data_IF_445603502353
#
_entry.id   IF_445603502353
#
_cell.length_a   1.000
_cell.length_b   1.000
_cell.length_c   1.000
_cell.angle_alpha   90.00
_cell.angle_beta   90.00
_cell.angle_gamma   90.00
#
_symmetry.space_group_name_H-M   'P 1'
#
loop_
_entity.id
_entity.type
_entity.pdbx_description
1 polymer ?
#
# COMPACT_ATOMS: atom_id res chain seq x y z
N UNK A 1 21.46 7.64 -21.14
CA UNK A 1 19.99 8.08 -21.85
C UNK A 1 19.21 8.47 -20.41
N UNK A 2 19.29 9.34 -20.87
CA UNK A 2 18.33 10.60 -19.30
C UNK A 2 17.13 9.80 -19.29
N UNK A 3 16.49 8.92 -18.11
CA UNK A 3 15.36 8.23 -18.14
C UNK A 3 14.32 9.68 -17.71
N UNK A 4 13.06 9.38 -17.30
CA UNK A 4 12.09 9.99 -16.31
C UNK A 4 12.64 9.24 -15.10
N UNK A 5 11.89 10.93 -14.25
CA UNK A 5 12.22 10.35 -12.92
C UNK A 5 11.51 9.28 -12.36
N UNK A 6 10.02 9.18 -13.07
CA UNK A 6 9.33 7.94 -12.85
C UNK A 6 9.97 6.88 -12.62
N UNK A 7 10.78 6.40 -14.09
CA UNK A 7 11.82 5.01 -14.42
C UNK A 7 12.37 5.16 -13.31
N UNK A 8 13.40 6.24 -13.06
CA UNK A 8 14.66 6.41 -12.15
C UNK A 8 13.77 5.75 -10.95
N UNK A 9 12.80 6.36 -10.55
CA UNK A 9 12.12 5.47 -8.96
C UNK A 9 12.03 4.78 -9.28
N UNK A 10 10.54 4.22 -9.94
CA UNK A 10 10.46 2.60 -10.08
C UNK A 10 11.50 1.94 -9.78
N UNK A 11 12.32 2.11 -10.37
CA UNK A 11 14.10 1.19 -10.51
C UNK A 11 14.34 0.94 -9.05
N UNK A 12 13.92 1.71 -7.93
CA UNK A 12 14.64 1.44 -6.70
C UNK A 12 13.88 0.81 -5.64
N UNK A 13 15.06 -0.11 -4.83
CA UNK A 13 14.06 -1.29 -4.35
C UNK A 13 12.86 -0.72 -2.93
N UNK A 14 13.26 0.53 -2.53
CA UNK A 14 12.12 1.15 -2.02
C UNK A 14 10.54 1.33 -2.74
N UNK A 15 10.59 1.46 -4.24
CA UNK A 15 9.55 1.22 -4.92
C UNK A 15 8.70 -0.25 -5.34
N UNK A 16 9.46 -1.20 -4.58
CA UNK A 16 9.42 -2.48 -5.33
C UNK A 16 7.17 -2.61 -4.94
N UNK A 17 7.12 -2.04 -4.41
CA UNK A 17 5.15 -2.15 -4.26
C UNK A 17 5.00 -1.36 -5.52
N UNK A 18 4.91 -0.29 -5.77
CA UNK A 18 4.56 0.78 -6.92
C UNK A 18 4.17 0.23 -8.02
N UNK A 19 3.35 0.63 -8.83
CA UNK A 19 3.27 0.50 -10.11
C UNK A 19 3.36 2.21 -10.68
N UNK A 20 3.32 2.11 -12.16
CA UNK A 20 3.67 3.07 -13.06
C UNK A 20 2.38 3.77 -13.12
N UNK A 21 2.19 4.84 -13.09
CA UNK A 21 0.90 5.91 -12.79
C UNK A 21 1.20 6.17 -14.01
N UNK A 22 -0.09 6.16 -14.89
CA UNK A 22 -0.60 6.45 -16.32
C UNK A 22 -0.08 8.20 -16.36
N UNK A 23 0.39 8.57 -17.56
CA UNK A 23 0.91 9.97 -17.70
C UNK A 23 -0.55 10.47 -17.76
N UNK A 24 -1.67 10.37 -19.03
CA UNK A 24 -2.95 11.06 -18.92
C UNK A 24 -3.35 10.92 -17.23
N UNK A 25 -3.06 10.43 -16.15
CA UNK A 25 -3.80 10.45 -14.71
C UNK A 25 -2.71 11.59 -14.27
N UNK A 26 -1.53 11.57 -14.96
CA UNK A 26 -0.72 12.60 -13.90
C UNK A 26 -1.29 14.07 -14.91
N UNK A 27 -1.36 14.26 -16.08
CA UNK A 27 -2.02 15.33 -16.71
C UNK A 27 -3.02 15.97 -16.06
N UNK A 28 -3.97 15.38 -15.53
CA UNK A 28 -5.31 15.84 -14.84
C UNK A 28 -5.60 16.50 -13.49
N UNK A 29 -5.15 17.39 -13.90
CA UNK A 29 -5.39 18.23 -12.37
C UNK A 29 -6.58 17.76 -11.19
N UNK A 30 -7.29 17.02 -11.71
CA UNK A 30 -8.45 17.09 -10.34
C UNK A 30 -7.97 15.72 -9.88
N UNK A 31 -7.17 15.23 -9.85
CA UNK A 31 -6.93 13.83 -9.36
C UNK A 31 -5.59 14.29 -8.28
N UNK A 32 -5.22 15.37 -8.42
CA UNK A 32 -4.01 16.13 -7.57
C UNK A 32 -4.37 16.99 -6.37
N UNK A 33 -6.06 17.26 -6.68
CA UNK A 33 -6.77 17.96 -5.49
C UNK A 33 -6.64 18.36 -4.38
N UNK A 34 -6.54 18.95 -3.44
CA UNK A 34 -5.76 18.80 -1.91
C UNK A 34 -4.61 18.48 -1.94
N UNK A 35 -4.42 18.03 -2.42
CA UNK A 35 -2.56 17.39 -2.06
C UNK A 35 -1.34 18.79 -2.10
N UNK A 36 -1.77 19.57 -2.97
CA UNK A 36 -1.56 20.98 -2.76
C UNK A 36 -1.21 21.80 -1.04
N UNK A 37 -2.15 21.24 -0.45
CA UNK A 37 -2.60 21.91 0.95
C UNK A 37 -1.04 21.45 1.96
N UNK A 38 -1.28 19.83 1.70
CA UNK A 38 -0.12 18.79 2.44
C UNK A 38 0.99 18.90 2.19
N UNK A 39 1.43 19.89 1.19
CA UNK A 39 3.26 19.82 1.13
C UNK A 39 3.71 21.08 0.98
N UNK A 40 4.77 21.19 0.97
CA UNK A 40 5.67 22.63 1.11
C UNK A 40 6.27 23.19 -0.19
N UNK A 41 6.54 21.59 -1.30
CA UNK A 41 7.68 21.93 -2.60
C UNK A 41 6.33 21.02 -3.25
N UNK A 42 4.95 21.19 -3.32
CA UNK A 42 3.68 20.70 -4.36
C UNK A 42 4.81 20.87 -5.84
N UNK A 43 4.74 22.48 -6.23
CA UNK A 43 4.63 23.06 -7.41
C UNK A 43 6.44 22.04 -8.72
N UNK A 44 7.42 22.53 -7.91
CA UNK A 44 8.55 22.00 -8.62
C UNK A 44 8.52 20.00 -8.44
N UNK A 45 7.89 19.54 -7.38
CA UNK A 45 7.76 18.07 -7.60
C UNK A 45 6.59 17.45 -8.06
N UNK A 46 5.80 18.33 -8.61
CA UNK A 46 4.39 18.10 -9.23
C UNK A 46 5.10 18.22 -11.18
N UNK A 47 6.09 18.88 -10.95
CA UNK A 47 6.75 19.30 -12.27
C UNK A 47 8.10 18.34 -12.78
N UNK A 48 8.46 17.82 -11.60
CA UNK A 48 9.96 16.46 -11.58
C UNK A 48 8.87 15.68 -12.52
N UNK A 49 8.06 15.01 -11.62
CA UNK A 49 7.05 13.69 -11.62
C UNK A 49 6.30 13.85 -13.55
N UNK A 50 5.95 15.08 -13.91
CA UNK A 50 4.81 15.10 -14.83
C UNK A 50 6.01 15.39 -16.44
N UNK A 51 6.93 16.32 -15.63
CA UNK A 51 7.88 16.59 -17.33
C UNK A 51 8.73 16.21 -17.13
N UNK A 52 10.06 15.92 -16.23
CA UNK A 52 11.37 15.07 -16.08
C UNK A 52 11.83 16.74 -15.39
N UNK A 53 11.74 18.20 -14.98
CA UNK A 53 12.11 19.27 -14.94
C UNK A 53 11.76 19.85 -13.43
N UNK A 54 12.77 20.40 -13.04
CA UNK A 54 12.26 21.58 -12.14
C UNK A 54 12.66 23.04 -12.02
N UNK A 55 11.24 23.37 -12.03
CA UNK A 55 11.35 24.64 -12.31
C UNK A 55 11.57 25.61 -10.81
N UNK A 56 12.73 25.48 -10.51
CA UNK A 56 13.45 26.04 -9.35
C UNK A 56 13.74 27.06 -9.87
N UNK A 57 13.08 28.19 -10.23
CA UNK A 57 12.54 29.59 -10.38
C UNK A 57 13.59 30.10 -10.46
N UNK A 58 14.35 30.17 -9.13
CA UNK A 58 15.41 30.94 -8.28
C UNK A 58 16.57 30.15 -7.54
N UNK A 59 16.94 28.82 -8.02
CA UNK A 59 17.60 28.14 -7.16
C UNK A 59 17.88 28.49 -5.20
N UNK A 60 16.70 28.43 -4.96
CA UNK A 60 16.62 29.07 -3.72
C UNK A 60 16.06 27.53 -2.73
N UNK A 61 16.16 26.02 -3.60
CA UNK A 61 15.60 25.05 -3.16
C UNK A 61 16.49 24.09 -3.58
N UNK A 62 17.36 23.39 -2.98
CA UNK A 62 18.32 22.00 -3.53
C UNK A 62 17.05 21.45 -4.33
N UNK A 63 17.47 20.32 -5.59
CA UNK A 63 17.40 18.93 -5.97
C UNK A 63 16.98 17.92 -5.14
N UNK A 64 17.97 17.82 -4.63
CA UNK A 64 17.26 16.56 -3.53
C UNK A 64 16.05 16.67 -2.67
N UNK A 65 15.81 18.04 -1.70
CA UNK A 65 14.59 18.38 -1.52
C UNK A 65 13.45 18.07 -2.45
N UNK A 66 13.59 18.95 -3.94
CA UNK A 66 12.68 18.80 -4.64
C UNK A 66 12.57 16.95 -4.89
N UNK A 67 13.23 15.91 -5.03
CA UNK A 67 13.14 14.37 -5.29
C UNK A 67 12.95 14.01 -3.97
N UNK A 68 12.45 14.55 -3.00
CA UNK A 68 12.13 14.10 -1.42
C UNK A 68 10.83 13.96 -1.78
N UNK A 69 10.43 15.32 -2.28
CA UNK A 69 8.82 15.57 -1.91
C UNK A 69 8.14 15.46 -3.14
N UNK A 70 9.12 15.19 -4.32
CA UNK A 70 8.31 14.26 -5.73
C UNK A 70 8.18 12.47 -4.96
N UNK A 71 8.90 12.30 -4.52
CA UNK A 71 8.84 10.60 -3.85
C UNK A 71 7.08 10.48 -2.83
N UNK A 72 7.08 11.82 -1.74
CA UNK A 72 5.63 11.60 -1.61
C UNK A 72 4.20 12.30 -2.10
N UNK A 73 4.73 12.83 -3.11
CA UNK A 73 3.92 13.46 -3.91
C UNK A 73 3.05 11.97 -4.68
N UNK A 74 4.52 11.39 -5.53
CA UNK A 74 4.21 10.10 -6.35
C UNK A 74 3.61 9.17 -5.63
N UNK A 75 3.53 8.84 -4.27
CA UNK A 75 2.54 8.18 -3.43
C UNK A 75 1.48 8.77 -3.12
N UNK A 76 1.39 9.96 -2.88
CA UNK A 76 -0.24 10.14 -2.70
C UNK A 76 -0.59 10.11 -3.73
N UNK A 77 -0.31 10.11 -5.25
CA UNK A 77 -1.30 10.47 -6.11
C UNK A 77 -1.46 8.72 -6.28
N UNK A 78 -0.03 8.13 -6.39
CA UNK A 78 -0.17 6.78 -6.42
C UNK A 78 -1.47 5.91 -5.48
N UNK A 79 -1.59 6.46 -4.39
CA UNK A 79 -3.06 5.63 -3.67
C UNK A 79 -4.36 6.42 -4.37
N UNK A 80 -4.87 7.35 -4.99
CA UNK A 80 -5.51 7.30 -5.62
C UNK A 80 -5.62 7.11 -7.09
N UNK A 81 -4.88 6.46 -7.52
CA UNK A 81 -4.88 5.93 -9.11
C UNK A 81 -5.28 4.56 -8.48
N UNK A 82 -4.71 3.86 -7.50
CA UNK A 82 -4.88 2.34 -6.81
C UNK A 82 -6.42 2.29 -7.26
N UNK A 83 -7.38 3.69 -6.43
CA UNK A 83 -8.86 3.38 -6.91
C UNK A 83 -9.35 3.31 -8.18
N UNK A 84 -8.50 3.52 -9.57
CA UNK A 84 -8.53 3.99 -10.59
C UNK A 84 -8.78 2.10 -11.25
N UNK A 85 -9.90 1.60 -12.97
CA UNK A 85 -9.57 0.44 -13.21
C UNK A 85 -7.90 0.57 -13.75
N UNK A 86 -7.35 1.48 -14.41
CA UNK A 86 -6.19 0.52 -14.48
C UNK A 86 -5.03 0.60 -13.41
N UNK A 87 -4.98 1.35 -12.65
CA UNK A 87 -4.37 1.25 -11.43
C UNK A 87 -4.80 -0.06 -10.74
N UNK A 88 -5.80 -0.65 -10.59
CA UNK A 88 -6.32 -2.26 -9.91
C UNK A 88 -5.77 -3.22 -10.67
N UNK A 89 -5.88 -2.88 -12.09
CA UNK A 89 -5.54 -3.74 -13.01
C UNK A 89 -4.27 -4.25 -13.13
N UNK A 90 -2.44 -3.10 -12.66
CA UNK A 90 -0.89 -2.96 -13.09
C UNK A 90 -0.79 -3.73 -11.55
N UNK A 91 -2.04 -3.72 -10.51
CA UNK A 91 -1.64 -4.38 -9.27
C UNK A 91 -2.14 -5.66 -9.37
N UNK A 92 -3.09 -6.23 -10.18
CA UNK A 92 -3.41 -7.23 -10.32
C UNK A 92 -2.32 -8.21 -11.18
N UNK A 93 -1.53 -7.62 -11.97
CA UNK A 93 -0.54 -8.22 -12.59
C UNK A 93 0.67 -8.58 -11.54
N UNK A 94 1.12 -7.43 -10.74
CA UNK A 94 1.92 -7.63 -9.75
C UNK A 94 1.90 -9.12 -8.99
N UNK A 95 0.60 -9.37 -8.80
CA UNK A 95 -0.28 -10.07 -8.02
C UNK A 95 0.26 -11.56 -8.30
N UNK A 96 -0.15 -11.58 -9.88
CA UNK A 96 0.02 -12.97 -10.32
C UNK A 96 1.39 -13.30 -10.60
N UNK A 97 2.17 -12.24 -10.77
CA UNK A 97 3.55 -12.27 -10.53
C UNK A 97 4.55 -13.46 -9.42
N UNK A 98 3.38 -12.81 -8.49
CA UNK A 98 4.22 -13.08 -6.62
C UNK A 98 4.74 -12.30 -6.47
N UNK A 99 5.03 -10.97 -6.85
CA UNK A 99 5.33 -9.84 -6.49
C UNK A 99 5.18 -9.55 -5.01
N UNK A 100 4.48 -9.74 -4.52
CA UNK A 100 4.03 -9.71 -2.80
C UNK A 100 4.02 -10.54 -1.83
N UNK A 101 4.56 -10.57 -0.90
CA UNK A 101 5.01 -11.30 0.32
C UNK A 101 3.35 -11.91 0.59
N UNK A 102 3.43 -13.68 1.10
CA UNK A 102 2.82 -14.72 1.44
C UNK A 102 2.30 -13.83 2.88
N UNK A 103 0.81 -14.83 3.07
CA UNK A 103 0.72 -14.28 4.84
C UNK A 103 1.58 -15.33 5.66
N UNK A 104 1.56 -15.09 6.40
CA UNK A 104 2.55 -15.69 7.44
C UNK A 104 1.78 -16.98 8.36
N UNK A 105 0.25 -16.93 8.10
CA UNK A 105 -0.34 -17.90 9.04
C UNK A 105 -0.12 -18.99 8.55
N UNK A 106 0.00 -20.32 8.76
CA UNK A 106 -0.19 -21.28 8.09
C UNK A 106 -1.14 -22.01 7.58
N UNK A 107 -2.28 -21.85 8.34
CA UNK A 107 -3.31 -22.12 7.44
C UNK A 107 -3.94 -21.08 6.20
N UNK A 108 -3.12 -20.43 5.75
CA UNK A 108 -3.82 -19.17 4.79
C UNK A 108 -3.00 -19.77 3.64
N UNK A 109 -2.36 -21.08 3.74
CA UNK A 109 -1.34 -22.07 2.68
C UNK A 109 -0.76 -21.19 1.81
N UNK A 110 0.04 -19.98 2.52
CA UNK A 110 0.69 -19.23 1.13
C UNK A 110 0.10 -18.08 0.58
N UNK A 111 -0.79 -17.95 0.86
CA UNK A 111 -1.82 -16.64 0.19
C UNK A 111 -1.17 -15.63 0.02
N UNK A 112 -0.83 -14.94 -1.07
CA UNK A 112 0.01 -13.81 -1.71
C UNK A 112 -1.20 -12.63 -0.26
N UNK A 113 -0.28 -11.72 -0.06
CA UNK A 113 -0.63 -10.79 0.40
C UNK A 113 -0.97 -9.36 -0.62
N UNK A 114 -1.83 -8.64 -0.07
CA UNK A 114 -1.93 -7.17 -0.92
C UNK A 114 -0.82 -5.76 -0.43
N UNK A 115 -0.35 -5.08 -0.80
CA UNK A 115 0.01 -3.48 0.06
C UNK A 115 -1.43 -3.20 0.92
N UNK A 116 -1.27 -2.45 1.89
CA UNK A 116 -2.06 -2.05 2.47
C UNK A 116 -1.97 -1.02 3.28
N UNK A 117 -2.43 0.42 2.95
CA UNK A 117 -2.16 1.67 4.31
C UNK A 117 -3.28 1.61 5.60
N UNK A 118 -2.76 1.57 6.32
CA UNK A 118 -4.06 1.87 7.43
C UNK A 118 -4.56 3.26 7.56
N UNK A 119 -4.06 4.19 7.12
CA UNK A 119 -4.63 5.62 7.05
C UNK A 119 -4.02 6.28 5.36
N UNK A 120 -4.68 7.37 5.43
CA UNK A 120 -4.51 8.55 4.41
C UNK A 120 -3.49 9.36 4.91
N UNK A 121 -3.30 9.33 6.23
CA UNK A 121 -2.50 10.58 6.86
C UNK A 121 -1.57 10.49 6.68
N UNK A 122 -0.34 11.23 6.28
CA UNK A 122 1.39 10.91 6.25
C UNK A 122 1.70 10.64 7.50
N UNK A 123 2.80 10.36 7.45
CA UNK A 123 3.97 9.84 8.59
C UNK A 123 2.99 8.88 10.38
N UNK A 124 1.87 8.77 9.86
CA UNK A 124 1.18 8.51 11.00
C UNK A 124 1.28 6.44 10.86
N UNK A 125 1.19 5.86 10.04
CA UNK A 125 1.41 4.42 9.74
C UNK A 125 2.28 3.74 8.74
N UNK A 126 3.17 3.21 9.07
CA UNK A 126 3.82 2.25 8.08
C UNK A 126 3.37 1.22 6.82
N UNK A 127 3.22 1.22 5.64
CA UNK A 127 3.05 -0.01 4.39
C UNK A 127 2.60 -1.12 5.75
N UNK A 128 1.70 -2.00 5.01
CA UNK A 128 0.94 -3.13 5.96
C UNK A 128 0.72 -4.45 4.85
N UNK A 129 0.73 -5.68 4.85
CA UNK A 129 0.12 -6.38 3.78
C UNK A 129 -0.98 -6.88 4.50
N UNK A 130 -2.00 -6.76 3.63
CA UNK A 130 -3.58 -7.47 3.95
C UNK A 130 -3.51 -8.59 3.03
N UNK A 131 -4.50 -9.82 3.93
CA UNK A 131 -4.31 -11.36 3.46
C UNK A 131 -5.81 -11.33 3.08
N UNK A 132 -6.13 -11.62 1.77
CA UNK A 132 -7.31 -12.23 1.27
C UNK A 132 -8.19 -13.45 1.90
N UNK A 133 -7.39 -14.26 2.77
CA UNK A 133 -7.63 -15.67 2.99
C UNK A 133 -8.22 -15.92 3.95
N UNK A 134 -7.13 -14.95 4.86
CA UNK A 134 -7.84 -14.67 6.86
C UNK A 134 -8.63 -13.06 7.41
N UNK A 135 -8.47 -12.08 6.00
CA UNK A 135 -8.72 -10.89 6.21
C UNK A 135 -8.45 -10.37 7.37
N UNK A 136 -7.02 -10.16 7.38
CA UNK A 136 -5.90 -9.54 8.26
C UNK A 136 -5.03 -9.43 7.97
N UNK A 137 -4.33 -8.21 8.81
CA UNK A 137 -3.27 -7.27 8.51
C UNK A 137 -1.83 -7.59 8.99
N UNK A 138 -1.23 -7.83 8.17
CA UNK A 138 0.46 -8.36 8.89
C UNK A 138 1.77 -7.02 8.07
N UNK A 139 2.58 -7.15 9.33
CA UNK A 139 3.67 -6.45 8.93
C UNK A 139 4.29 -6.31 7.54
N UNK A 140 5.34 -5.75 7.32
CA UNK A 140 5.63 -5.94 5.76
C UNK A 140 7.39 -6.41 6.43
N UNK A 141 7.74 -8.22 5.61
CA UNK A 141 9.22 -8.65 6.18
C UNK A 141 10.39 -8.12 5.63
N UNK A 142 9.89 -7.86 4.62
CA UNK A 142 11.17 -6.88 3.24
C UNK A 142 11.39 -5.27 3.89
N UNK A 143 12.78 -5.32 4.18
CA UNK A 143 13.51 -4.15 5.20
C UNK A 143 13.62 -3.08 3.92
N UNK A 144 13.37 -3.06 2.80
CA UNK A 144 14.00 -1.84 1.94
C UNK A 144 12.54 -1.43 2.05
N UNK A 145 11.17 -1.77 2.21
CA UNK A 145 10.26 -1.05 2.04
C UNK A 145 9.24 -1.26 3.39
N UNK A 146 10.20 -1.78 4.11
CA UNK A 146 9.33 -1.44 5.74
C UNK A 146 8.67 -0.02 6.05
N UNK A 147 9.61 0.35 5.48
CA UNK A 147 9.53 1.59 6.29
C UNK A 147 8.54 3.08 5.42
N UNK A 148 8.42 2.48 4.34
CA UNK A 148 7.56 3.08 2.96
C UNK A 148 6.00 3.41 4.25
N UNK A 149 5.35 4.68 3.79
CA UNK A 149 4.39 5.74 4.40
C UNK A 149 3.52 4.49 3.86
N UNK A 150 2.00 4.40 4.55
CA UNK A 150 1.14 3.81 4.61
C UNK A 150 0.20 4.48 3.43
N UNK A 151 0.10 5.67 3.67
CA UNK A 151 -0.48 6.40 2.94
C UNK A 151 -0.64 6.36 1.38
N UNK A 152 0.34 6.22 1.33
CA UNK A 152 0.86 6.04 -0.36
C UNK A 152 0.29 4.61 -0.90
N UNK A 153 -0.59 3.55 -0.29
CA UNK A 153 -2.11 2.86 -0.58
C UNK A 153 -3.03 3.38 -0.21
N UNK A 154 -2.96 3.47 1.24
CA UNK A 154 -4.22 3.98 2.05
C UNK A 154 -5.28 2.90 1.89
N UNK A 155 -6.56 2.78 2.59
CA UNK A 155 -7.21 1.60 3.26
C UNK A 155 -8.00 1.12 2.33
N UNK A 156 -8.50 1.92 1.07
CA UNK A 156 -9.44 1.65 0.28
C UNK A 156 -9.54 0.81 -0.89
N UNK A 157 -8.34 0.59 -1.26
CA UNK A 157 -7.99 -0.08 -2.25
C UNK A 157 -8.18 -1.43 -2.77
N UNK A 158 -7.94 -1.76 -1.34
CA UNK A 158 -8.02 -3.27 -1.53
C UNK A 158 -8.71 -4.06 -1.53
N UNK A 159 -10.48 -3.37 -0.96
CA UNK A 159 -11.61 -3.67 -0.71
C UNK A 159 -12.25 -3.66 -2.32
N UNK A 160 -11.81 -2.21 -3.18
CA UNK A 160 -12.43 -2.17 -4.00
C UNK A 160 -11.57 -3.24 -5.08
N UNK A 161 -10.68 -3.82 -5.36
CA UNK A 161 -9.75 -4.86 -6.27
C UNK A 161 -10.18 -6.18 -5.41
N UNK A 162 -10.50 -6.42 -4.47
CA UNK A 162 -11.22 -8.13 -4.21
C UNK A 162 -12.87 -7.95 -4.75
N UNK A 163 -13.25 -6.87 -4.80
CA UNK A 163 -14.70 -7.00 -5.48
C UNK A 163 -14.21 -6.87 -6.51
N UNK A 164 -13.33 -6.32 -7.63
CA UNK A 164 -12.89 -6.33 -8.77
C UNK A 164 -12.70 -7.96 -9.11
N UNK A 165 -11.53 -8.53 -8.69
CA UNK A 165 -10.98 -9.47 -8.47
C UNK A 165 -11.23 -10.93 -7.44
N UNK A 166 -12.04 -11.01 -7.59
CA UNK A 166 -13.43 -12.30 -6.73
C UNK A 166 -11.90 -13.28 -6.54
N UNK A 167 -11.35 -13.74 -7.66
CA UNK A 167 -10.70 -14.63 -7.76
C UNK A 167 -9.42 -15.10 -7.06
N UNK A 168 -9.19 -13.56 -6.52
CA UNK A 168 -7.75 -13.46 -5.25
C UNK A 168 -8.47 -14.22 -3.77
N UNK A 169 -10.01 -14.44 -3.77
CA UNK A 169 -10.14 -14.67 -2.23
C UNK A 169 -10.16 -16.18 -2.39
N UNK A 170 -9.56 -16.95 -1.80
CA UNK A 170 -9.55 -17.92 -1.99
C UNK A 170 -10.58 -19.09 -1.00
N UNK A 171 -11.42 -19.95 -1.54
CA UNK A 171 -13.08 -20.37 -1.61
C UNK A 171 -13.41 -20.96 0.05
N UNK A 172 -12.15 -21.89 0.40
CA UNK A 172 -12.34 -22.55 1.28
C UNK A 172 -12.16 -21.44 2.32
N UNK A 173 -12.87 -21.30 3.89
CA UNK A 173 -12.97 -20.50 4.51
C UNK A 173 -10.97 -20.86 5.33
N UNK A 174 -10.42 -19.49 6.06
CA UNK A 174 -9.15 -20.09 6.38
C UNK A 174 -9.58 -20.58 7.48
N UNK A 175 -8.85 -21.88 8.14
CA UNK A 175 -8.62 -22.53 9.18
C UNK A 175 -7.99 -22.01 9.93
N UNK A 176 -8.78 -22.29 11.54
CA UNK A 176 -8.10 -21.50 12.76
C UNK A 176 -7.24 -22.84 13.63
N UNK A 177 -6.50 -22.50 14.06
CA UNK A 177 -5.24 -23.58 14.72
C UNK A 177 -6.52 -24.12 15.73
N UNK A 178 -6.33 -25.18 15.86
CA UNK A 178 -7.20 -26.58 16.89
C UNK A 178 -6.09 -26.58 18.32
N UNK A 179 -5.63 -25.80 19.14
CA UNK A 179 -4.40 -26.64 20.22
C UNK A 179 -4.90 -27.86 20.90
N UNK A 180 -4.22 -28.98 21.03
CA UNK A 180 -4.44 -30.07 21.21
C UNK A 180 -3.23 -30.64 22.21
N UNK A 181 -3.37 -31.62 23.40
CA UNK A 181 -2.20 -31.69 23.95
C UNK A 181 -3.06 -33.70 24.22
N UNK A 182 -2.12 -34.19 23.80
CA UNK A 182 -2.88 -35.98 23.98
C UNK A 182 -3.81 -36.14 22.80
N UNK A 183 -3.76 -35.56 21.93
CA UNK A 183 -5.01 -35.70 20.96
C UNK A 183 -6.02 -35.12 21.47
N UNK A 184 -6.44 -34.64 22.85
CA UNK A 184 -7.52 -33.83 23.38
C UNK A 184 -7.26 -32.38 23.04
N UNK A 185 -8.54 -31.78 22.94
CA UNK A 185 -8.99 -30.04 22.18
C UNK A 185 -8.31 -29.65 23.84
N UNK A 186 -7.50 -28.73 24.30
CA UNK A 186 -7.08 -27.99 25.32
C UNK A 186 -8.45 -27.12 25.73
N UNK A 187 -9.12 -25.74 24.75
CA UNK A 187 -10.14 -25.18 25.05
C UNK A 187 -11.05 -25.56 23.98
N UNK A 188 -12.47 -25.51 24.44
CA UNK A 188 -13.96 -25.02 24.00
C UNK A 188 -14.29 -24.00 24.08
N UNK A 189 -14.82 -23.83 22.62
CA UNK A 189 -15.43 -22.88 22.09
C UNK A 189 -16.53 -22.21 23.50
N UNK A 190 -16.79 -22.39 24.10
CA UNK A 190 -17.30 -22.52 25.35
C UNK A 190 -17.00 -21.95 26.95
N UNK A 191 -15.72 -21.87 26.64
CA UNK A 191 -14.50 -21.48 27.83
C UNK A 191 -14.03 -20.47 28.03
N UNK A 192 -14.39 -19.99 27.03
CA UNK A 192 -14.31 -18.40 26.97
C UNK A 192 -14.74 -17.60 27.46
N UNK A 193 -14.80 -17.20 29.09
CA UNK A 193 -14.90 -16.39 30.34
C UNK A 193 -15.39 -15.12 29.20
N UNK A 194 -16.09 -14.67 28.91
CA UNK A 194 -16.48 -12.66 28.60
C UNK A 194 -16.05 -12.10 29.63
N UNK A 195 -14.91 -11.47 29.31
CA UNK A 195 -14.49 -10.65 30.48
C UNK A 195 -15.13 -9.02 29.75
N UNK A 196 -16.69 -9.10 30.40
CA UNK A 196 -16.85 -7.65 29.79
C UNK A 196 -16.21 -6.68 30.96
N UNK A 197 -15.24 -5.64 30.13
CA UNK A 197 -14.97 -4.48 30.20
C UNK A 197 -16.11 -4.09 31.09
N UNK A 198 -16.25 -3.70 32.05
CA UNK A 198 -16.81 -2.84 33.12
C UNK A 198 -16.35 -1.69 33.09
N UNK A 199 -16.80 -0.65 31.94
CA UNK A 199 -16.81 0.59 31.86
C UNK A 199 -17.52 1.33 33.39
N UNK A 200 -16.58 1.62 34.32
CA UNK A 200 -16.70 2.30 35.74
C UNK A 200 -17.13 3.91 34.90
N UNK A 201 -18.22 4.38 35.21
CA UNK A 201 -18.79 5.82 35.53
C UNK A 201 -17.27 6.63 35.94
#
# INVERSE_FOLDING_TARGET
MSGRWIDQFLDQPKAKLFIRIDDEFLQNSFNVTGLKQKMNYFTPAYELIRRNTTTSARGEVDRATIEREAEILYGLIHARFLLTRPGMQLMFEKYQRSDFQTCPRVYCKGTKCLPYGITEELGQQTIKMFCPCCNDIYNVTDQDISKLDGAFFGPSWVHMFLQKFSTVIPRDPPRVYVPKIYGFRICHSSDREDYSESESD
#
